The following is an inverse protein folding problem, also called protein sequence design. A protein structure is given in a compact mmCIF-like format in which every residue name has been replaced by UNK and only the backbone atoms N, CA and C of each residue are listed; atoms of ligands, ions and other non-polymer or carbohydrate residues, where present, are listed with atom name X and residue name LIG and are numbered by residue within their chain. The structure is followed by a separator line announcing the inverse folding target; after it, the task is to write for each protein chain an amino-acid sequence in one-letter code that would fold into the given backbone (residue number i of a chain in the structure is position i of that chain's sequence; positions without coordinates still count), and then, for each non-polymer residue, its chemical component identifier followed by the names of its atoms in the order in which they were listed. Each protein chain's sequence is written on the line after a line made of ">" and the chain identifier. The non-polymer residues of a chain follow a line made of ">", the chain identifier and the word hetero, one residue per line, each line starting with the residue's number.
data_IF_121668096892
#
_entry.id   IF_121668096892
#
_cell.length_a   1.000
_cell.length_b   1.000
_cell.length_c   1.000
_cell.angle_alpha   90.00
_cell.angle_beta   90.00
_cell.angle_gamma   90.00
#
_symmetry.space_group_name_H-M   'P 1'
#
loop_
_entity.id
_entity.type
_entity.pdbx_description
1 polymer ?
#
# COMPACT_ATOMS: atom_id res chain seq x y z
N UNK A 1 -0.95 -52.31 38.10
CA UNK A 1 -0.77 -51.19 39.41
C UNK A 1 -0.16 -49.94 38.14
N UNK A 2 -0.77 -49.42 37.55
CA UNK A 2 -1.03 -47.92 36.52
C UNK A 2 -2.15 -47.80 36.03
N UNK A 3 -2.53 -46.65 36.70
CA UNK A 3 -4.26 -46.22 35.93
C UNK A 3 -5.15 -44.77 36.79
N UNK A 4 -4.41 -44.46 37.94
CA UNK A 4 -4.79 -43.48 38.87
C UNK A 4 -4.57 -42.04 38.52
N UNK A 5 -3.18 -41.84 38.12
CA UNK A 5 -2.30 -40.62 38.25
C UNK A 5 -2.95 -40.18 36.96
N UNK A 6 -3.06 -40.65 35.42
CA UNK A 6 -3.03 -40.29 34.19
C UNK A 6 -4.22 -39.44 33.94
N UNK A 7 -5.66 -39.76 34.53
CA UNK A 7 -6.76 -39.09 34.63
C UNK A 7 -7.28 -37.94 34.81
N UNK A 8 -6.57 -37.43 36.24
CA UNK A 8 -6.66 -36.10 36.79
C UNK A 8 -5.44 -35.05 35.97
N UNK A 9 -4.53 -35.60 35.50
CA UNK A 9 -3.55 -34.77 34.58
C UNK A 9 -4.65 -34.19 33.34
N UNK A 10 -5.28 -35.10 32.53
CA UNK A 10 -5.83 -34.65 31.35
C UNK A 10 -6.95 -33.38 31.33
N UNK A 11 -7.78 -33.73 32.79
CA UNK A 11 -8.82 -32.90 33.02
C UNK A 11 -8.37 -31.76 33.22
N UNK A 12 -7.44 -31.54 34.21
CA UNK A 12 -7.01 -30.22 34.01
C UNK A 12 -6.08 -29.40 32.82
N UNK A 13 -5.48 -30.36 32.10
CA UNK A 13 -5.72 -29.37 30.50
C UNK A 13 -6.52 -29.13 29.73
N UNK A 14 -7.95 -29.64 30.32
CA UNK A 14 -8.92 -29.02 29.25
C UNK A 14 -9.67 -27.92 30.01
N UNK A 15 -9.60 -27.67 30.96
CA UNK A 15 -9.94 -26.68 31.80
C UNK A 15 -8.84 -25.52 31.60
N UNK A 16 -7.54 -25.93 31.38
CA UNK A 16 -6.62 -24.56 31.16
C UNK A 16 -6.31 -24.11 29.66
N UNK A 17 -7.14 -24.98 28.18
CA UNK A 17 -6.89 -24.65 27.01
C UNK A 17 -8.62 -24.04 27.02
N UNK A 18 -9.36 -24.29 27.70
CA UNK A 18 -10.91 -23.46 27.72
C UNK A 18 -10.37 -21.97 28.33
N UNK A 19 -9.70 -21.58 29.54
CA UNK A 19 -9.49 -20.50 29.85
C UNK A 19 -8.45 -20.07 29.38
N UNK A 20 -7.50 -20.24 28.29
CA UNK A 20 -6.87 -19.56 27.73
C UNK A 20 -7.29 -19.21 26.61
N UNK A 21 -8.21 -19.85 25.85
CA UNK A 21 -9.31 -19.90 24.89
C UNK A 21 -9.99 -18.20 25.09
N UNK A 22 -11.34 -18.32 26.36
CA UNK A 22 -11.63 -17.33 26.54
C UNK A 22 -10.43 -16.07 26.91
N UNK A 23 -9.51 -16.08 27.41
CA UNK A 23 -8.72 -14.97 27.89
C UNK A 23 -8.15 -14.29 26.42
N UNK A 24 -7.66 -15.01 25.38
CA UNK A 24 -7.25 -15.03 24.13
C UNK A 24 -8.59 -14.07 23.31
N UNK A 25 -10.05 -14.78 23.05
CA UNK A 25 -11.42 -13.75 22.84
C UNK A 25 -11.20 -12.64 23.47
N UNK A 26 -10.98 -12.44 24.72
CA UNK A 26 -11.56 -10.79 25.52
C UNK A 26 -10.07 -10.13 25.03
N UNK A 27 -8.83 -10.29 24.74
CA UNK A 27 -7.91 -9.90 24.56
C UNK A 27 -8.00 -8.89 23.22
N UNK A 28 -8.66 -10.26 21.84
CA UNK A 28 -8.96 -9.60 20.77
C UNK A 28 -9.83 -8.95 20.87
N UNK A 29 -11.00 -8.71 21.69
CA UNK A 29 -12.34 -7.78 21.58
C UNK A 29 -11.70 -6.55 22.19
N UNK A 30 -11.15 -6.29 23.28
CA UNK A 30 -10.12 -5.55 24.19
C UNK A 30 -9.42 -4.65 23.20
N UNK A 31 -8.71 -5.28 21.95
CA UNK A 31 -8.27 -4.79 20.93
C UNK A 31 -8.71 -4.29 20.13
N UNK A 32 -9.80 -4.85 19.38
CA UNK A 32 -10.98 -4.32 18.85
C UNK A 32 -11.44 -2.71 19.52
N UNK A 33 -12.03 -2.90 20.65
CA UNK A 33 -12.66 -1.76 21.05
C UNK A 33 -11.48 -0.81 21.20
N UNK A 34 -10.28 -0.71 21.39
CA UNK A 34 -9.50 0.09 21.01
C UNK A 34 -9.26 0.79 19.98
N UNK A 35 -9.08 0.23 18.80
CA UNK A 35 -9.13 0.06 17.49
C UNK A 35 -10.69 1.49 16.70
N UNK A 36 -11.61 0.73 17.70
CA UNK A 36 -12.74 1.48 17.36
C UNK A 36 -12.63 3.22 17.89
N UNK A 37 -11.87 3.30 19.45
CA UNK A 37 -11.76 4.79 19.55
C UNK A 37 -10.89 5.89 18.70
N UNK A 38 -9.95 4.77 17.81
CA UNK A 38 -8.76 5.38 17.16
C UNK A 38 -9.16 5.57 15.86
N UNK A 39 -10.49 5.22 15.26
CA UNK A 39 -11.01 5.41 13.97
C UNK A 39 -11.18 6.75 13.78
N UNK A 40 -11.77 7.12 14.76
CA UNK A 40 -12.43 8.94 14.56
C UNK A 40 -11.24 9.48 14.23
N UNK A 41 -9.84 9.39 14.57
CA UNK A 41 -8.75 9.94 14.81
C UNK A 41 -7.81 9.83 14.01
N UNK A 42 -8.19 8.81 12.76
CA UNK A 42 -7.52 8.17 11.45
C UNK A 42 -8.02 8.56 11.01
N UNK A 43 -9.71 8.78 10.80
CA UNK A 43 -10.46 9.37 9.73
C UNK A 43 -10.38 10.82 9.66
N UNK A 44 -10.16 11.43 10.98
CA UNK A 44 -10.07 12.67 10.57
C UNK A 44 -8.52 13.08 10.00
N UNK A 45 -7.30 12.13 10.79
CA UNK A 45 -5.91 12.96 9.86
C UNK A 45 -5.83 12.27 8.35
N UNK A 46 -7.11 11.12 8.02
CA UNK A 46 -6.97 11.03 6.50
C UNK A 46 -7.78 11.81 5.47
N UNK A 47 -8.61 12.52 6.59
CA UNK A 47 -9.05 13.87 5.74
C UNK A 47 -8.05 15.25 5.31
N UNK A 48 -7.32 15.80 6.40
CA UNK A 48 -6.53 16.50 6.66
C UNK A 48 -5.28 15.98 5.66
N UNK A 49 -5.21 14.93 5.82
CA UNK A 49 -3.89 14.67 4.32
C UNK A 49 -4.34 14.20 2.90
N UNK A 50 -6.10 13.97 2.84
CA UNK A 50 -6.47 14.15 1.59
C UNK A 50 -7.95 14.52 1.78
N UNK A 51 -8.16 15.91 1.51
CA UNK A 51 -9.52 16.46 1.72
C UNK A 51 -10.67 16.18 0.45
N UNK A 52 -9.86 15.47 -0.81
CA UNK A 52 -11.21 15.31 -1.46
C UNK A 52 -11.46 13.93 -2.19
N UNK A 53 -11.90 13.87 -2.88
CA UNK A 53 -12.95 12.57 -2.54
C UNK A 53 -11.90 11.61 -2.75
N UNK A 54 -12.27 9.93 -2.45
CA UNK A 54 -11.66 9.23 -2.42
C UNK A 54 -11.37 8.18 -3.91
N UNK A 55 -12.21 8.90 -4.28
CA UNK A 55 -12.42 8.11 -5.96
C UNK A 55 -11.73 8.74 -7.19
N UNK A 56 -10.94 10.35 -6.47
CA UNK A 56 -10.27 10.65 -7.38
C UNK A 56 -8.66 10.51 -7.37
N UNK A 57 -8.31 9.73 -5.87
CA UNK A 57 -6.93 9.02 -5.58
C UNK A 57 -6.42 8.09 -6.91
N UNK A 58 -7.03 7.30 -7.09
CA UNK A 58 -6.74 6.29 -8.46
C UNK A 58 -6.62 7.00 -9.78
N UNK A 59 -7.31 7.76 -10.18
CA UNK A 59 -7.75 8.60 -11.15
C UNK A 59 -6.49 9.71 -11.21
N UNK A 60 -5.77 10.20 -9.96
CA UNK A 60 -4.96 10.71 -9.90
C UNK A 60 -3.37 10.04 -10.02
N UNK A 61 -3.23 8.97 -9.54
CA UNK A 61 -2.27 8.15 -9.54
C UNK A 61 -2.15 7.56 -11.06
N UNK A 62 -2.93 7.05 -11.23
CA UNK A 62 -3.11 6.92 -12.94
C UNK A 62 -2.79 8.28 -13.95
N UNK A 63 -2.89 9.24 -14.03
CA UNK A 63 -2.85 10.65 -14.01
C UNK A 63 -1.42 10.80 -14.33
N UNK A 64 -0.45 11.09 -12.68
CA UNK A 64 0.82 11.43 -12.62
C UNK A 64 1.55 9.58 -13.49
N UNK A 65 0.89 8.73 -13.64
CA UNK A 65 1.83 7.69 -14.57
C UNK A 65 1.90 7.69 -15.69
N UNK A 66 0.92 8.47 -16.52
CA UNK A 66 0.45 8.84 -17.26
C UNK A 66 1.42 9.99 -18.14
N UNK A 67 1.39 11.03 -17.48
CA UNK A 67 2.46 12.31 -17.26
C UNK A 67 4.02 11.71 -17.32
N UNK A 68 4.29 10.95 -15.95
CA UNK A 68 5.76 10.51 -15.77
C UNK A 68 6.02 10.19 -17.27
N UNK A 69 5.16 9.13 -17.91
CA UNK A 69 5.46 8.38 -19.15
C UNK A 69 5.93 9.74 -20.44
N UNK A 70 4.65 10.13 -20.26
CA UNK A 70 5.02 11.35 -21.62
C UNK A 70 6.30 12.00 -21.39
N UNK A 71 6.18 12.44 -19.95
CA UNK A 71 8.07 13.20 -20.07
C UNK A 71 8.82 12.37 -20.29
N UNK A 72 8.99 11.16 -19.79
CA UNK A 72 9.81 10.25 -20.12
C UNK A 72 10.31 10.10 -21.46
N UNK A 73 9.18 10.00 -22.46
CA UNK A 73 9.54 9.91 -23.36
C UNK A 73 9.64 11.10 -24.45
N UNK A 74 9.19 12.70 -24.07
CA UNK A 74 9.29 13.80 -24.45
C UNK A 74 10.98 14.09 -24.06
N UNK A 75 11.39 13.47 -23.00
CA UNK A 75 13.10 14.01 -22.53
C UNK A 75 13.80 13.14 -23.35
N UNK A 76 13.30 11.98 -23.75
CA UNK A 76 14.07 10.36 -25.21
C UNK A 76 14.56 11.19 -26.20
N UNK A 77 13.22 11.95 -27.20
CA UNK A 77 12.87 11.90 -28.23
C UNK A 77 13.52 13.35 -28.90
N UNK A 78 13.45 14.41 -27.51
CA UNK A 78 14.10 15.57 -27.53
C UNK A 78 15.93 15.44 -27.37
N UNK A 79 15.90 14.51 -26.67
CA UNK A 79 17.31 14.45 -25.91
C UNK A 79 18.57 13.59 -26.94
N UNK A 80 17.84 13.04 -28.34
CA UNK A 80 18.36 12.31 -29.33
C UNK A 80 19.62 11.24 -28.49
N UNK A 81 18.93 10.86 -27.66
CA UNK A 81 20.32 9.72 -26.74
C UNK A 81 19.12 8.40 -26.28
N UNK A 82 19.86 7.23 -26.71
CA UNK A 82 18.89 6.31 -26.65
C UNK A 82 18.96 5.83 -25.08
N UNK A 83 19.75 6.58 -24.02
CA UNK A 83 20.13 6.24 -22.46
C UNK A 83 20.15 7.64 -21.64
N UNK A 84 19.03 8.19 -20.82
CA UNK A 84 18.84 8.72 -19.89
C UNK A 84 20.28 8.36 -18.62
N UNK A 85 21.13 9.21 -18.41
CA UNK A 85 21.68 8.94 -16.91
C UNK A 85 21.19 9.43 -15.89
N UNK A 86 19.63 8.78 -15.44
CA UNK A 86 18.89 9.22 -14.22
C UNK A 86 19.42 7.60 -13.09
N UNK A 87 20.19 8.27 -12.40
CA UNK A 87 20.25 8.46 -11.30
C UNK A 87 19.81 7.12 -10.41
N UNK A 88 19.59 6.09 -11.37
CA UNK A 88 19.01 4.79 -9.97
C UNK A 88 19.28 3.15 -10.79
N UNK A 89 20.24 2.99 -10.45
CA UNK A 89 20.49 1.09 -10.55
C UNK A 89 19.45 0.29 -11.67
N UNK A 90 18.10 0.38 -10.39
CA UNK A 90 16.75 -0.13 -11.65
C UNK A 90 16.38 0.62 -13.08
N UNK A 91 16.36 1.84 -12.96
CA UNK A 91 16.12 2.53 -14.60
C UNK A 91 17.38 2.35 -15.23
N UNK A 92 18.25 2.39 -14.96
CA UNK A 92 19.45 1.54 -15.91
C UNK A 92 19.36 0.52 -16.58
N UNK A 93 19.18 -0.59 -15.12
CA UNK A 93 18.76 -2.11 -16.09
C UNK A 93 17.54 -2.19 -16.51
N UNK A 94 16.75 -1.45 -16.59
CA UNK A 94 15.42 -1.67 -17.08
C UNK A 94 15.47 -1.00 -18.88
N UNK A 95 16.67 0.29 -19.06
CA UNK A 95 16.45 0.76 -20.18
C UNK A 95 17.03 -0.03 -20.68
N UNK A 96 18.13 -0.80 -20.80
CA UNK A 96 18.98 -1.45 -20.89
C UNK A 96 18.85 -2.96 -21.73
N UNK A 97 17.37 -3.71 -21.04
CA UNK A 97 17.03 -4.83 -21.25
C UNK A 97 15.69 -4.78 -22.40
N UNK A 98 14.76 -4.12 -22.15
CA UNK A 98 13.64 -3.70 -22.18
C UNK A 98 13.26 -2.03 -22.88
N UNK A 99 14.40 -1.09 -23.36
CA UNK A 99 13.71 0.13 -23.86
C UNK A 99 12.76 1.20 -22.73
N UNK A 100 12.48 2.11 -23.37
CA UNK A 100 11.40 3.19 -22.80
C UNK A 100 9.84 2.15 -22.71
N UNK A 101 9.56 1.31 -23.53
CA UNK A 101 8.63 0.16 -23.00
C UNK A 101 8.64 -0.26 -21.58
N UNK A 102 9.37 -0.97 -21.53
CA UNK A 102 9.57 -1.77 -20.46
C UNK A 102 9.59 -0.89 -19.26
N UNK A 103 10.10 0.40 -18.78
CA UNK A 103 9.79 1.35 -18.26
C UNK A 103 8.41 2.06 -17.63
N UNK A 104 7.96 2.03 -18.95
CA UNK A 104 6.34 2.25 -18.72
C UNK A 104 5.73 1.02 -18.28
N UNK A 105 5.97 -0.49 -18.28
CA UNK A 105 5.32 -1.62 -17.90
C UNK A 105 5.22 -1.97 -16.75
N UNK A 106 7.18 -1.57 -16.14
CA UNK A 106 7.23 -1.49 -14.67
C UNK A 106 6.14 -0.86 -14.24
N UNK A 107 6.34 0.71 -14.57
CA UNK A 107 5.48 1.61 -13.55
C UNK A 107 3.85 1.25 -13.67
N UNK A 108 2.96 0.84 -14.81
CA UNK A 108 1.96 0.78 -15.04
C UNK A 108 1.76 -0.43 -14.04
N UNK A 109 2.38 -1.67 -14.14
CA UNK A 109 2.59 -2.62 -13.44
C UNK A 109 2.64 -2.03 -11.41
N UNK A 110 3.09 -1.46 -11.45
CA UNK A 110 3.14 -0.87 -10.19
C UNK A 110 1.96 -0.04 -9.63
N UNK A 111 1.30 0.55 -10.51
CA UNK A 111 0.20 1.60 -10.15
C UNK A 111 -0.68 0.54 -9.63
N UNK A 112 -1.08 -0.70 -10.93
CA UNK A 112 -2.01 -1.60 -11.09
C UNK A 112 -1.82 -2.21 -9.68
N UNK A 113 -0.72 -3.15 -9.17
CA UNK A 113 -0.40 -3.59 -7.84
C UNK A 113 -0.70 -2.86 -6.75
N UNK A 114 -0.44 -1.81 -6.47
CA UNK A 114 -0.63 -0.69 -5.48
C UNK A 114 -2.30 -0.38 -5.40
N UNK A 115 -3.10 -0.09 -6.27
CA UNK A 115 -4.28 -0.15 -7.03
C UNK A 115 -4.85 -1.11 -6.24
N UNK A 116 -4.95 -2.36 -6.83
CA UNK A 116 -5.32 -3.74 -6.38
C UNK A 116 -5.07 -4.63 -4.88
N UNK A 117 -4.16 -4.22 -4.42
CA UNK A 117 -3.52 -3.92 -3.14
C UNK A 117 -4.45 -2.86 -1.74
N UNK A 118 -4.52 -1.61 -3.09
CA UNK A 118 -5.62 -0.94 -1.88
C UNK A 118 -6.71 -0.90 -1.72
N UNK A 119 -7.80 -1.08 -2.82
CA UNK A 119 -8.93 -2.05 -3.43
C UNK A 119 -9.00 -3.07 -2.42
N UNK A 120 -8.18 -4.36 -1.99
CA UNK A 120 -8.40 -5.60 -1.84
C UNK A 120 -8.06 -5.55 0.15
N UNK A 121 -7.56 -4.28 0.81
CA UNK A 121 -6.97 -4.01 1.74
C UNK A 121 -8.25 -2.88 2.10
N UNK A 122 -8.97 -2.16 1.68
CA UNK A 122 -10.14 -1.18 1.39
C UNK A 122 -11.49 -2.55 1.85
N UNK A 123 -11.70 -3.66 0.62
CA UNK A 123 -12.83 -4.54 1.02
C UNK A 123 -12.42 -5.52 2.41
N UNK A 124 -10.99 -6.08 2.52
CA UNK A 124 -10.68 -6.50 3.73
C UNK A 124 -11.25 -5.28 5.29
N UNK A 125 -10.71 -4.34 5.38
CA UNK A 125 -11.53 -3.29 6.36
C UNK A 125 -13.20 -3.38 6.26
N UNK A 126 -13.62 -3.35 5.15
CA UNK A 126 -15.29 -3.36 5.11
C UNK A 126 -15.63 -4.61 5.83
N UNK A 127 -14.93 -5.71 4.97
CA UNK A 127 -15.53 -7.20 5.89
C UNK A 127 -15.27 -7.08 7.22
N UNK A 128 -14.29 -6.47 8.04
CA UNK A 128 -14.18 -6.46 9.84
C UNK A 128 -15.16 -5.29 10.15
N UNK A 129 -16.17 -4.34 9.16
CA UNK A 129 -16.60 -3.18 9.67
C UNK A 129 -15.77 -2.26 10.41
N UNK A 130 -14.32 -2.36 9.92
CA UNK A 130 -13.74 -1.17 9.74
C UNK A 130 -13.53 0.12 8.85
N UNK A 131 -14.90 1.26 8.90
CA UNK A 131 -15.00 1.72 7.98
C UNK A 131 -13.99 2.97 7.91
N UNK A 132 -13.52 3.61 8.61
CA UNK A 132 -12.49 4.54 9.45
C UNK A 132 -11.36 4.48 8.21
N UNK A 133 -11.05 3.48 8.37
CA UNK A 133 -9.63 2.22 8.48
C UNK A 133 -9.42 2.30 7.08
N UNK A 134 -10.35 2.01 5.72
CA UNK A 134 -10.32 1.79 4.85
C UNK A 134 -9.79 3.16 3.98
N UNK A 135 -10.16 4.16 4.30
CA UNK A 135 -10.10 5.37 3.82
C UNK A 135 -8.61 5.63 4.29
N UNK A 136 -8.09 5.62 5.60
CA UNK A 136 -6.77 5.86 5.86
C UNK A 136 -5.84 4.81 4.81
N UNK A 137 -6.03 3.49 5.37
CA UNK A 137 -4.82 3.02 4.38
C UNK A 137 -4.87 2.77 2.97
N UNK A 138 -5.86 2.99 2.26
CA UNK A 138 -5.64 4.03 0.75
C UNK A 138 -5.08 5.21 0.71
N UNK A 139 -5.10 6.27 1.40
CA UNK A 139 -4.74 7.31 1.14
C UNK A 139 -2.90 7.09 1.51
N UNK A 140 -2.42 6.29 2.89
CA UNK A 140 -1.16 5.99 2.62
C UNK A 140 -0.17 5.14 2.18
N UNK A 141 -1.06 4.48 1.33
CA UNK A 141 -0.53 3.42 0.33
C UNK A 141 -0.21 4.75 -0.98
N UNK A 142 -1.03 5.16 -1.27
CA UNK A 142 -1.24 6.04 -2.34
C UNK A 142 -0.72 7.50 -2.51
N UNK A 143 -0.33 8.02 -1.49
CA UNK A 143 0.24 9.68 -1.43
C UNK A 143 1.55 9.40 -1.25
N UNK A 144 2.10 8.63 -0.54
CA UNK A 144 3.78 8.27 -0.93
C UNK A 144 4.42 8.14 -2.15
N UNK A 145 3.43 7.12 -2.94
CA UNK A 145 3.51 6.66 -4.63
C UNK A 145 3.36 8.16 -5.27
N UNK A 146 2.30 9.09 -4.78
CA UNK A 146 1.88 10.18 -5.50
C UNK A 146 3.07 11.45 -5.87
N UNK A 147 3.39 11.53 -4.31
CA UNK A 147 4.78 12.06 -4.27
C UNK A 147 5.89 11.54 -4.72
N UNK A 148 6.66 10.61 -5.17
CA UNK A 148 7.61 9.95 -5.93
C UNK A 148 7.20 10.31 -7.59
N UNK A 149 6.37 9.86 -7.99
CA UNK A 149 5.77 10.56 -9.38
C UNK A 149 5.96 11.72 -9.44
N UNK A 150 5.23 12.95 -8.76
CA UNK A 150 5.66 14.24 -9.27
C UNK A 150 7.21 14.52 -9.00
N UNK A 151 7.90 13.85 -7.90
CA UNK A 151 9.19 14.22 -7.78
C UNK A 151 9.78 13.78 -9.24
N UNK A 152 9.86 12.33 -9.54
CA UNK A 152 10.26 11.83 -11.10
C UNK A 152 9.80 12.69 -12.27
N UNK A 153 8.20 13.46 -12.14
CA UNK A 153 7.83 14.12 -13.31
C UNK A 153 8.48 15.31 -13.50
N UNK A 154 9.23 15.89 -12.32
CA UNK A 154 9.47 17.45 -12.31
C UNK A 154 11.01 17.32 -12.58
N UNK A 155 11.48 16.28 -12.15
CA UNK A 155 12.95 15.63 -12.47
C UNK A 155 13.25 15.89 -14.08
N UNK A 156 12.08 14.72 -14.60
CA UNK A 156 12.19 14.77 -16.35
C UNK A 156 12.19 16.07 -17.01
N UNK A 157 10.66 16.92 -16.13
CA UNK A 157 10.97 18.27 -17.23
C UNK A 157 12.06 19.24 -17.04
N UNK A 158 13.11 19.24 -15.83
CA UNK A 158 14.26 20.03 -15.53
C UNK A 158 15.24 19.49 -16.86
N UNK A 159 15.50 18.24 -16.65
CA UNK A 159 16.20 17.91 -17.95
C UNK A 159 15.46 17.85 -18.97
N UNK A 160 14.59 17.68 -19.82
CA UNK A 160 13.84 18.36 -20.96
C UNK A 160 14.47 19.46 -21.35
N UNK A 161 14.18 20.76 -20.41
CA UNK A 161 14.40 22.07 -20.54
C UNK A 161 16.14 22.34 -20.47
N UNK A 162 16.65 21.79 -20.10
CA UNK A 162 18.03 21.58 -20.17
C UNK A 162 18.94 21.03 -21.29
#
# INVERSE_FOLDING_TARGET
>A
MAGEGDIDDIAGKEGYMGAVWQWMKYRVHLAVERDRRAEGNVEAISRVLWPWREQWLPALAALLALLDYITTYAVLELSGKDHVEEGGMLAGWVIREGGLGWLFLVDVCVVVALSLLAVGARLLCFKFNFRGYGRAVFVTLLVPYAVVAIAAVINNIVVALW
#
